data_IF_340869932556
#
_entry.id   IF_340869932556
#
_cell.length_a   1.000
_cell.length_b   1.000
_cell.length_c   1.000
_cell.angle_alpha   90.00
_cell.angle_beta   90.00
_cell.angle_gamma   90.00
#
_symmetry.space_group_name_H-M   'P 1'
#
loop_
_entity.id
_entity.type
_entity.pdbx_description
1 polymer ?
#
# COMPACT_ATOMS: atom_id res chain seq x y z
N UNK A 1 -3.45 2.74 3.58
CA UNK A 1 -5.49 2.23 3.46
C UNK A 1 -4.90 1.61 5.06
N UNK A 2 -6.86 2.23 5.27
CA UNK A 2 -7.33 1.20 6.60
C UNK A 2 -8.01 0.30 6.61
N UNK A 3 -8.39 -0.33 7.08
CA UNK A 3 -9.02 -1.61 7.30
C UNK A 3 -10.06 -1.41 8.57
N UNK A 4 -11.29 -0.87 8.01
CA UNK A 4 -12.28 -0.11 8.90
C UNK A 4 -13.23 -1.66 9.28
N UNK A 5 -13.31 -2.75 8.22
CA UNK A 5 -13.84 -3.93 8.75
C UNK A 5 -13.41 -5.02 7.61
N UNK A 6 -13.04 -6.08 8.06
CA UNK A 6 -12.70 -7.21 7.38
C UNK A 6 -14.03 -8.04 7.24
N UNK A 7 -14.40 -8.55 5.48
CA UNK A 7 -14.88 -9.48 5.75
C UNK A 7 -14.36 -11.24 5.73
N UNK A 8 -15.31 -12.01 5.80
CA UNK A 8 -15.25 -13.43 6.25
C UNK A 8 -14.46 -14.21 5.50
N UNK A 9 -14.61 -13.80 4.09
CA UNK A 9 -13.72 -14.29 2.91
C UNK A 9 -13.96 -13.56 1.77
N UNK A 10 -12.25 -13.10 0.86
CA UNK A 10 -11.70 -12.79 0.03
C UNK A 10 -11.59 -11.07 0.33
N UNK A 11 -11.61 -10.26 -0.79
CA UNK A 11 -11.34 -9.20 -0.07
C UNK A 11 -9.72 -8.63 0.21
N UNK A 12 -9.31 -9.51 0.26
CA UNK A 12 -7.32 -9.40 -0.54
C UNK A 12 -7.29 -7.95 -1.13
N UNK A 13 -5.87 -7.34 -0.37
CA UNK A 13 -5.18 -5.89 -1.41
C UNK A 13 -4.10 -6.96 -1.72
N UNK A 14 -3.97 -6.88 -3.31
CA UNK A 14 -2.78 -7.56 -3.83
C UNK A 14 -2.11 -6.82 -4.60
N UNK A 15 -0.68 -6.72 -4.18
CA UNK A 15 0.31 -6.30 -5.34
C UNK A 15 0.99 -7.13 -6.25
N UNK A 16 0.31 -6.96 -7.47
CA UNK A 16 0.79 -7.90 -8.26
C UNK A 16 2.29 -8.78 -8.72
N UNK A 17 2.87 -6.95 -8.87
CA UNK A 17 4.49 -6.90 -9.74
C UNK A 17 5.14 -7.49 -7.98
N UNK A 18 5.01 -7.17 -7.14
CA UNK A 18 5.59 -7.64 -5.91
C UNK A 18 4.96 -9.22 -5.76
N UNK A 19 4.10 -9.63 -5.74
CA UNK A 19 4.16 -10.74 -5.58
C UNK A 19 3.82 -10.65 -3.66
N UNK A 20 2.83 -9.74 -3.67
CA UNK A 20 2.31 -9.41 -1.79
C UNK A 20 0.70 -9.75 -1.56
N UNK A 21 0.42 -9.95 -1.22
CA UNK A 21 -0.92 -10.35 -0.58
C UNK A 21 -1.54 -10.43 0.51
N UNK A 22 -1.98 -8.78 0.86
CA UNK A 22 -2.59 -8.20 2.14
C UNK A 22 -3.86 -8.81 2.13
N UNK A 23 -3.89 -9.52 3.70
CA UNK A 23 -5.42 -9.73 4.09
C UNK A 23 -6.29 -8.76 4.94
N UNK A 24 -7.08 -7.89 4.81
CA UNK A 24 -7.59 -6.97 5.54
C UNK A 24 -7.68 -7.28 7.11
N UNK A 25 -7.35 -6.73 7.64
CA UNK A 25 -7.75 -7.14 9.71
C UNK A 25 -7.94 -6.05 9.90
N UNK A 26 -9.06 -6.09 10.23
CA UNK A 26 -10.23 -4.73 11.33
C UNK A 26 -9.43 -4.20 12.18
N UNK A 27 -8.94 -3.27 11.77
CA UNK A 27 -8.34 -1.71 12.92
C UNK A 27 -6.64 -1.49 12.48
N UNK A 28 -6.25 -2.30 11.02
CA UNK A 28 -5.43 -2.83 10.76
C UNK A 28 -4.80 -1.22 9.64
N UNK A 29 -3.57 -1.13 9.25
CA UNK A 29 -2.95 -0.18 8.34
C UNK A 29 -2.10 -1.01 7.61
N UNK A 30 -2.41 -0.29 6.18
CA UNK A 30 -1.09 -0.76 5.07
C UNK A 30 -0.71 0.34 4.44
N UNK A 31 0.54 0.68 4.43
CA UNK A 31 0.92 1.88 4.11
C UNK A 31 2.03 1.32 3.02
N UNK A 32 2.43 1.99 1.89
CA UNK A 32 3.27 1.89 0.98
C UNK A 32 3.62 3.13 -0.13
N UNK A 33 5.01 3.66 -0.39
CA UNK A 33 5.10 4.25 -1.26
C UNK A 33 4.91 3.94 -2.89
N UNK A 34 4.25 5.25 -3.76
CA UNK A 34 3.82 4.65 -5.10
C UNK A 34 4.90 5.26 -6.19
N UNK A 35 6.03 5.48 -5.61
CA UNK A 35 6.63 6.58 -6.23
C UNK A 35 8.45 6.51 -5.70
N UNK A 36 9.21 5.92 -6.60
CA UNK A 36 10.84 6.44 -6.15
C UNK A 36 11.17 7.59 -5.24
N UNK A 37 12.54 7.99 -5.21
CA UNK A 37 13.17 8.85 -4.47
C UNK A 37 12.96 10.06 -5.53
N UNK A 38 13.16 9.71 -6.61
CA UNK A 38 13.77 10.61 -8.01
C UNK A 38 11.96 10.95 -8.34
N UNK A 39 10.89 10.95 -7.85
CA UNK A 39 9.28 11.02 -8.02
C UNK A 39 8.97 10.04 -9.33
N UNK A 40 9.97 9.11 -9.58
CA UNK A 40 9.33 8.40 -10.87
C UNK A 40 8.34 7.39 -10.21
N UNK A 41 7.45 6.52 -10.65
CA UNK A 41 6.11 5.81 -10.38
C UNK A 41 6.88 4.43 -9.94
N UNK A 42 6.90 3.82 -8.82
CA UNK A 42 7.20 2.35 -8.80
C UNK A 42 5.98 1.19 -8.86
N UNK A 43 5.83 0.98 -9.96
CA UNK A 43 5.41 0.01 -10.91
C UNK A 43 5.00 -1.42 -10.25
N UNK A 44 5.79 -1.22 -9.16
CA UNK A 44 6.29 -3.17 -7.93
C UNK A 44 4.95 -2.29 -7.10
N UNK A 45 4.47 -0.61 -6.84
CA UNK A 45 3.20 -0.94 -5.83
C UNK A 45 1.94 -0.90 -6.68
N UNK A 46 1.93 -1.10 -8.27
CA UNK A 46 0.66 -1.66 -8.78
C UNK A 46 -0.09 -2.57 -7.79
N UNK A 47 -1.97 -2.06 -7.23
CA UNK A 47 -2.46 -3.00 -6.44
C UNK A 47 -3.84 -3.19 -7.02
N UNK A 48 -4.24 -3.78 -6.59
CA UNK A 48 -5.57 -4.21 -6.78
C UNK A 48 -6.37 -4.74 -5.33
N UNK A 49 -8.33 -4.49 -4.96
CA UNK A 49 -8.55 -5.00 -4.52
C UNK A 49 -9.15 -6.03 -4.73
N UNK A 50 -9.31 -7.94 -4.53
CA UNK A 50 -9.58 -8.88 -5.09
C UNK A 50 -10.96 -8.95 -4.57
N UNK A 51 -12.22 -10.00 -5.11
CA UNK A 51 -13.38 -9.27 -4.86
C UNK A 51 -13.50 -10.01 -3.56
N UNK A 52 -14.38 -9.17 -2.86
CA UNK A 52 -15.52 -9.88 -1.38
C UNK A 52 -16.18 -11.09 -1.95
N UNK A 53 -16.22 -12.24 -1.00
CA UNK A 53 -16.92 -13.66 -1.78
C UNK A 53 -18.36 -13.21 -0.68
N UNK A 54 -17.63 -13.46 1.03
CA UNK A 54 -18.60 -13.36 1.73
C UNK A 54 -18.04 -12.14 2.71
N UNK A 55 -18.92 -11.16 3.17
CA UNK A 55 -19.54 -10.51 3.89
C UNK A 55 -19.37 -8.68 3.30
N UNK A 56 -18.38 -7.90 4.47
CA UNK A 56 -17.91 -6.62 4.13
C UNK A 56 -16.80 -5.92 4.25
N UNK A 57 -16.53 -5.80 3.45
CA UNK A 57 -14.67 -5.08 3.46
C UNK A 57 -15.36 -3.60 3.69
N UNK A 58 -15.03 -3.21 4.72
CA UNK A 58 -14.77 -1.22 4.27
C UNK A 58 -13.18 -0.52 5.11
N UNK A 59 -12.60 0.20 3.68
CA UNK A 59 -11.51 1.12 3.84
C UNK A 59 -11.51 2.44 3.89
N UNK A 60 -10.44 3.40 4.59
CA UNK A 60 -10.23 4.45 3.97
C UNK A 60 -9.15 4.34 3.77
N UNK A 61 -8.98 5.79 2.46
CA UNK A 61 -7.37 5.72 2.00
C UNK A 61 -7.29 6.80 2.79
N UNK A 62 -5.93 7.06 2.82
CA UNK A 62 -5.67 8.22 2.41
C UNK A 62 -4.19 8.63 1.77
N UNK A 63 -4.56 9.48 0.32
CA UNK A 63 -2.94 10.12 -0.47
C UNK A 63 -2.18 11.13 0.10
N UNK A 64 -0.99 10.63 0.30
CA UNK A 64 0.19 11.57 0.48
C UNK A 64 0.54 11.91 -0.85
N UNK A 65 0.48 13.20 -1.20
CA UNK A 65 1.25 13.82 -2.40
C UNK A 65 2.60 14.25 -2.30
N UNK A 66 3.43 14.35 -3.34
CA UNK A 66 4.70 14.49 -3.12
C UNK A 66 5.10 16.22 -3.21
N UNK A 67 4.44 16.85 -3.53
CA UNK A 67 4.51 18.12 -4.20
C UNK A 67 4.66 19.47 -2.33
N UNK A 68 4.12 18.61 -1.26
CA UNK A 68 3.89 19.06 -0.03
C UNK A 68 4.92 18.46 0.94
N UNK A 69 5.73 18.07 0.27
CA UNK A 69 7.05 17.14 0.73
C UNK A 69 8.28 17.41 0.65
N UNK A 70 8.67 18.28 0.42
CA UNK A 70 10.08 19.14 -0.19
C UNK A 70 10.81 19.60 1.07
N UNK A 71 10.65 19.71 2.28
CA UNK A 71 11.27 19.95 3.21
C UNK A 71 11.49 18.96 4.41
N UNK A 72 10.02 17.75 4.58
CA UNK A 72 10.03 16.62 5.16
C UNK A 72 10.64 15.29 4.67
N UNK A 73 10.82 15.14 3.31
CA UNK A 73 11.71 14.54 1.79
C UNK A 73 12.67 14.69 1.39
N UNK A 74 13.93 14.47 2.06
CA UNK A 74 15.37 14.55 1.60
C UNK A 74 15.50 13.93 0.24
N UNK A 75 15.53 14.54 -0.92
CA UNK A 75 16.31 14.16 -2.49
C UNK A 75 16.86 12.77 -2.32
N UNK A 76 16.59 11.76 -3.14
CA UNK A 76 17.51 10.48 -2.87
C UNK A 76 18.79 10.86 -3.04
N UNK A 77 19.93 10.02 -2.62
CA UNK A 77 21.38 10.04 -3.39
C UNK A 77 21.66 9.10 -4.49
N UNK A 78 20.61 8.61 -4.96
CA UNK A 78 20.81 7.82 -6.46
C UNK A 78 19.55 7.86 -7.37
N UNK A 79 19.25 7.87 -8.41
CA UNK A 79 18.27 7.29 -9.46
C UNK A 79 17.42 6.43 -8.37
N UNK A 80 16.22 5.52 -8.77
CA UNK A 80 15.21 5.03 -8.39
C UNK A 80 15.32 4.59 -6.85
N UNK A 81 15.68 4.84 -6.45
CA UNK A 81 16.09 4.10 -4.76
C UNK A 81 14.47 4.20 -4.28
N UNK A 82 14.34 2.70 -3.71
CA UNK A 82 13.06 2.49 -3.11
C UNK A 82 12.81 2.52 -1.88
N UNK A 83 11.61 3.29 -1.69
CA UNK A 83 11.44 2.96 0.34
C UNK A 83 10.53 2.21 0.91
N UNK A 84 10.35 2.06 1.63
CA UNK A 84 9.96 0.47 2.73
C UNK A 84 8.69 0.32 2.54
N UNK A 85 8.00 -0.78 2.53
CA UNK A 85 6.58 -1.20 1.64
C UNK A 85 6.65 -1.73 3.77
N UNK A 86 5.58 -0.79 4.44
CA UNK A 86 4.83 -1.33 5.66
C UNK A 86 3.90 -2.20 5.86
N UNK A 87 4.03 -3.01 6.39
CA UNK A 87 2.67 -3.83 6.59
C UNK A 87 3.02 -4.67 7.65
N UNK A 88 1.94 -4.82 8.83
CA UNK A 88 2.28 -5.53 9.76
C UNK A 88 1.68 -6.73 9.95
N UNK A 89 1.75 -7.30 8.83
CA UNK A 89 1.00 -8.92 8.93
C UNK A 89 1.45 -8.84 7.21
N UNK A 90 2.33 -8.94 6.98
CA UNK A 90 3.03 -10.23 5.49
C UNK A 90 3.17 -11.38 5.77
N UNK A 91 1.84 -12.06 5.48
CA UNK A 91 2.41 -13.78 5.07
C UNK A 91 3.22 -14.12 3.57
N UNK A 92 4.36 -14.88 4.06
CA UNK A 92 5.21 -14.76 2.78
C UNK A 92 4.68 -16.04 1.93
#
# INVERSE_FOLDING_TARGET
>A
MFYLQEPELGGETVFIDANVVVRPTKGSGLFWYGLYSDGEVDRSTNHGACPVILGRKWVANKWIFYDDQFLARKCGLRPKERYVILANNTSS
#
